data_IF_106697356494
#
_entry.id   IF_106697356494
#
_cell.length_a   1.000
_cell.length_b   1.000
_cell.length_c   1.000
_cell.angle_alpha   90.00
_cell.angle_beta   90.00
_cell.angle_gamma   90.00
#
_symmetry.space_group_name_H-M   'P 1'
#
loop_
_entity.id
_entity.type
_entity.pdbx_description
1 polymer ?
#
# COMPACT_ATOMS: atom_id res chain seq x y z
N UNK A 1 2.89 12.44 29.29
CA UNK A 1 3.43 12.06 28.25
C UNK A 1 2.40 12.21 27.00
N UNK A 2 2.16 13.48 26.35
CA UNK A 2 1.27 13.49 25.00
C UNK A 2 2.02 12.50 23.90
N UNK A 3 0.83 11.65 23.24
CA UNK A 3 1.78 11.07 22.54
C UNK A 3 1.68 12.24 21.04
N UNK A 4 2.64 12.22 20.46
CA UNK A 4 2.55 12.66 19.03
C UNK A 4 1.29 12.24 18.59
N UNK A 5 0.05 12.31 17.45
CA UNK A 5 -0.32 12.13 16.55
C UNK A 5 0.05 11.41 15.31
N UNK A 6 0.35 10.25 15.43
CA UNK A 6 1.30 9.90 13.96
C UNK A 6 0.14 9.85 13.10
N UNK A 7 -0.27 10.71 12.15
CA UNK A 7 -0.28 11.25 11.23
C UNK A 7 -0.35 10.04 9.93
N UNK A 8 -1.47 9.39 9.67
CA UNK A 8 -1.98 8.17 9.10
C UNK A 8 -1.62 9.04 7.05
N UNK A 9 -1.21 8.33 6.37
CA UNK A 9 -0.97 9.09 4.83
C UNK A 9 -1.98 8.38 3.94
N UNK A 10 -2.89 8.78 3.35
CA UNK A 10 -3.59 8.11 2.59
C UNK A 10 -3.21 8.24 0.92
N UNK A 11 -3.25 7.07 0.46
CA UNK A 11 -2.24 7.58 -0.96
C UNK A 11 -3.69 6.24 -1.86
N UNK A 12 -4.30 7.10 -2.40
CA UNK A 12 -5.47 6.56 -3.53
C UNK A 12 -4.78 6.67 -5.06
N UNK A 13 -4.46 7.42 -5.39
CA UNK A 13 -3.68 7.59 -6.57
C UNK A 13 -2.45 6.92 -6.58
N UNK A 14 -2.18 6.50 -8.21
CA UNK A 14 -1.02 6.39 -8.59
C UNK A 14 -0.03 7.19 -8.92
N UNK A 15 -0.04 8.40 -9.18
CA UNK A 15 0.58 9.48 -9.51
C UNK A 15 1.33 10.00 -7.77
N UNK A 16 0.33 9.88 -6.82
CA UNK A 16 0.76 10.33 -5.69
C UNK A 16 1.86 9.27 -4.76
N UNK A 17 1.51 7.98 -5.24
CA UNK A 17 2.42 7.27 -4.87
C UNK A 17 3.74 7.18 -5.52
N UNK A 18 3.58 7.76 -7.23
CA UNK A 18 5.11 7.74 -7.69
C UNK A 18 5.97 9.05 -7.58
N UNK A 19 4.95 10.08 -6.84
CA UNK A 19 5.84 11.07 -6.04
C UNK A 19 6.12 10.96 -4.88
N UNK A 20 5.81 9.82 -4.32
CA UNK A 20 6.41 9.44 -2.76
C UNK A 20 7.36 8.56 -2.96
N UNK A 21 7.53 7.62 -3.90
CA UNK A 21 8.70 6.87 -4.41
C UNK A 21 10.18 7.96 -4.53
N UNK A 22 9.99 8.75 -5.41
CA UNK A 22 10.82 9.65 -5.58
C UNK A 22 11.09 10.95 -4.51
N UNK A 23 10.17 11.08 -3.47
CA UNK A 23 10.75 11.72 -1.89
C UNK A 23 11.49 11.64 -0.47
N UNK A 24 10.86 9.96 -0.73
CA UNK A 24 11.81 9.09 0.48
C UNK A 24 10.85 7.82 0.29
N UNK A 25 11.59 6.68 0.48
CA UNK A 25 10.99 5.11 0.50
C UNK A 25 10.41 5.26 1.89
N UNK A 26 9.74 6.03 2.35
CA UNK A 26 9.21 5.33 3.88
C UNK A 26 7.85 5.20 3.85
N UNK A 27 6.63 4.12 3.54
CA UNK A 27 5.51 3.35 3.65
C UNK A 27 5.11 3.54 5.14
N UNK A 28 5.73 4.15 5.90
CA UNK A 28 5.28 3.87 7.58
C UNK A 28 4.19 4.65 7.59
N UNK A 29 3.20 4.08 8.50
CA UNK A 29 1.79 5.09 8.73
C UNK A 29 1.17 5.31 7.67
N UNK A 30 0.74 4.75 6.41
CA UNK A 30 1.00 4.64 4.69
C UNK A 30 -0.60 3.78 4.52
N UNK A 31 -1.71 4.17 4.40
CA UNK A 31 -2.42 3.14 3.75
C UNK A 31 -2.19 3.26 2.42
N UNK A 32 -2.17 2.69 1.46
CA UNK A 32 -2.77 2.62 -0.29
C UNK A 32 -3.95 1.75 -0.54
N UNK A 33 -4.75 2.47 -1.13
CA UNK A 33 -6.25 2.51 -1.30
C UNK A 33 -6.39 2.12 -3.06
N UNK A 34 -6.82 0.97 -3.55
CA UNK A 34 -7.41 0.77 -4.54
C UNK A 34 -6.72 1.30 -5.71
N UNK A 35 -5.14 1.10 -5.25
CA UNK A 35 -3.67 0.98 -6.56
C UNK A 35 -3.85 0.07 -7.04
N UNK A 36 -3.32 -0.28 -8.36
CA UNK A 36 -3.28 -1.81 -9.22
C UNK A 36 -1.56 -1.49 -9.64
N UNK A 37 -0.63 -2.24 -9.03
CA UNK A 37 0.80 -2.40 -9.88
C UNK A 37 0.92 -3.69 -10.12
N UNK A 38 0.31 -4.47 -10.81
CA UNK A 38 0.27 -5.99 -11.51
C UNK A 38 1.46 -5.54 -12.82
N UNK A 39 1.04 -4.41 -13.33
CA UNK A 39 1.62 -3.41 -14.53
C UNK A 39 3.19 -3.18 -14.14
N UNK A 40 3.31 -2.48 -12.72
CA UNK A 40 4.36 -1.49 -12.32
C UNK A 40 5.67 -1.95 -11.45
N UNK A 41 6.79 -2.26 -12.45
CA UNK A 41 7.71 -2.73 -11.67
C UNK A 41 8.27 -1.81 -10.33
N UNK A 42 7.60 -2.04 -9.05
CA UNK A 42 8.03 -1.55 -8.05
C UNK A 42 8.71 -2.21 -7.42
N UNK A 43 10.01 -1.93 -6.72
CA UNK A 43 10.72 -2.56 -6.11
C UNK A 43 10.67 -2.32 -4.08
N UNK A 44 9.72 -3.06 -4.18
CA UNK A 44 9.17 -3.64 -2.29
C UNK A 44 10.42 -3.35 -1.66
N UNK A 45 11.24 -3.61 -1.88
CA UNK A 45 12.51 -3.96 -1.14
C UNK A 45 13.31 -2.29 -0.81
N UNK A 46 12.96 -1.81 -1.19
CA UNK A 46 13.77 -0.01 -1.18
C UNK A 46 12.60 0.16 -0.16
N UNK A 47 11.21 -0.22 0.11
CA UNK A 47 10.60 0.75 1.55
C UNK A 47 10.64 0.14 2.36
N UNK A 48 10.57 1.09 3.23
CA UNK A 48 10.19 0.93 4.80
C UNK A 48 8.65 0.37 4.93
N UNK A 49 8.54 -0.61 5.15
CA UNK A 49 7.38 -1.47 5.37
C UNK A 49 6.98 -1.30 7.04
N UNK A 50 6.00 -0.36 7.30
CA UNK A 50 5.95 -0.90 9.27
C UNK A 50 4.13 0.23 9.51
N UNK A 51 3.47 -0.45 9.64
CA UNK A 51 1.68 -0.14 9.97
C UNK A 51 1.38 0.66 8.36
N UNK A 52 1.80 -0.81 7.53
CA UNK A 52 1.19 0.12 5.96
C UNK A 52 0.17 -1.17 5.76
N UNK A 53 -0.62 -0.47 5.51
CA UNK A 53 -1.90 -0.97 4.83
C UNK A 53 -2.11 -1.30 3.28
N UNK A 54 -2.58 -2.38 2.27
CA UNK A 54 -2.79 -2.14 0.80
C UNK A 54 -4.24 -2.54 1.34
N UNK A 55 -4.80 -2.13 0.72
CA UNK A 55 -6.65 -1.92 0.56
C UNK A 55 -7.32 -1.85 -0.78
N UNK A 56 -7.53 -3.37 -1.52
CA UNK A 56 -8.18 -3.19 -2.69
C UNK A 56 -6.74 -2.74 -3.73
N UNK A 57 -5.86 -2.87 -3.16
CA UNK A 57 -4.74 -3.08 -4.03
C UNK A 57 -4.82 -4.42 -5.18
N UNK A 58 -4.11 -4.09 -6.29
CA UNK A 58 -3.79 -4.53 -7.59
C UNK A 58 -2.00 -5.30 -7.22
N UNK A 59 -1.91 -6.21 -6.79
CA UNK A 59 -0.20 -7.05 -6.53
C UNK A 59 -0.63 -8.43 -7.09
N UNK A 60 0.85 -8.68 -7.45
CA UNK A 60 1.09 -10.02 -7.74
C UNK A 60 1.22 -10.84 -6.21
N UNK A 61 1.41 -12.26 -6.73
CA UNK A 61 1.29 -13.08 -5.48
C UNK A 61 2.38 -13.58 -4.75
N UNK A 62 3.52 -12.58 -5.56
CA UNK A 62 4.99 -12.96 -4.94
C UNK A 62 5.05 -11.62 -4.54
N UNK A 63 4.56 -10.39 -4.59
CA UNK A 63 4.37 -9.08 -4.23
C UNK A 63 3.33 -9.24 -3.18
N UNK A 64 2.55 -9.80 -2.90
CA UNK A 64 1.71 -10.34 -1.69
C UNK A 64 2.48 -10.99 -0.69
N UNK A 65 3.42 -12.06 -0.83
CA UNK A 65 3.85 -13.18 0.12
C UNK A 65 5.13 -11.94 0.70
N UNK A 66 5.73 -10.92 -0.21
CA UNK A 66 6.77 -10.32 0.20
C UNK A 66 6.53 -9.35 1.36
N UNK A 67 5.84 -8.67 1.17
CA UNK A 67 4.84 -7.45 1.55
C UNK A 67 4.04 -7.74 3.11
N UNK A 68 3.61 -8.97 3.20
CA UNK A 68 2.61 -9.43 4.39
C UNK A 68 4.43 -10.36 5.14
N UNK A 69 5.04 -10.78 4.54
CA UNK A 69 6.49 -10.69 5.32
C UNK A 69 7.43 -9.85 5.94
N UNK A 70 7.39 -8.36 5.67
CA UNK A 70 7.54 -7.26 6.03
C UNK A 70 6.87 -6.67 6.86
N UNK A 71 5.71 -7.24 6.58
CA UNK A 71 4.42 -6.61 7.98
C UNK A 71 3.77 -5.92 7.83
N UNK A 72 3.12 -5.90 6.22
CA UNK A 72 2.34 -4.88 5.32
C UNK A 72 0.60 -5.63 6.16
N UNK A 73 -0.15 -5.13 6.17
CA UNK A 73 -1.42 -5.59 5.75
C UNK A 73 -2.20 -5.27 4.73
N UNK A 74 -3.03 -6.58 4.19
CA UNK A 74 -2.89 -6.64 2.87
C UNK A 74 -4.62 -6.99 2.87
N UNK A 75 -5.46 -6.49 2.17
CA UNK A 75 -6.70 -6.92 2.31
C UNK A 75 -7.69 -6.52 0.63
N UNK A 76 -7.41 -7.90 0.07
CA UNK A 76 -7.80 -8.06 -1.49
C UNK A 76 -9.58 -8.11 -1.26
N UNK A 77 -9.52 -7.50 -2.76
CA UNK A 77 -10.73 -7.08 -3.24
C UNK A 77 -11.62 -8.39 -3.43
N UNK A 78 -12.70 -8.86 -3.12
CA UNK A 78 -13.19 -10.38 -4.09
C UNK A 78 -13.37 -9.83 -5.02
N UNK A 79 -13.35 -11.00 -6.43
CA UNK A 79 -13.02 -10.90 -7.66
C UNK A 79 -14.38 -10.18 -8.32
N UNK A 80 -15.57 -10.68 -7.32
CA UNK A 80 -16.57 -11.11 -8.31
C UNK A 80 -18.08 -10.40 -7.47
N UNK A 81 -17.92 -9.14 -6.88
CA UNK A 81 -18.72 -8.42 -6.83
C UNK A 81 -19.21 -7.58 -7.56
N UNK A 82 -20.12 -7.11 -7.37
CA UNK A 82 -21.11 -5.72 -8.86
C UNK A 82 -20.87 -4.65 -8.00
N UNK A 83 -19.74 -4.37 -6.99
CA UNK A 83 -19.52 -3.19 -6.83
C UNK A 83 -17.74 -3.12 -6.08
N UNK A 84 -17.29 -2.56 -6.73
CA UNK A 84 -15.58 -2.29 -6.08
C UNK A 84 -15.84 -1.81 -4.26
N UNK A 85 -15.48 -3.05 -3.41
CA UNK A 85 -15.74 -2.60 -1.64
C UNK A 85 -14.74 -1.61 -1.18
N UNK A 86 -13.49 -1.08 -1.89
CA UNK A 86 -12.75 -0.26 -1.16
C UNK A 86 -12.99 1.06 -2.27
N UNK A 87 -14.14 1.53 -2.32
CA UNK A 87 -14.26 2.86 -3.38
C UNK A 87 -14.42 3.63 -2.04
#
# INVERSE_FOLDING_TARGET
>A
MKGGSKREILITEIKTFEQFRQNGASLKNCTLKGLDFRDKKVDWNRFVIHNTTFLGCGLSLEEEILLRRRGAYLYSAPPTLPYQPFR
#
